data_IF_884846430952
#
_entry.id   IF_884846430952
#
_cell.length_a   1.000
_cell.length_b   1.000
_cell.length_c   1.000
_cell.angle_alpha   90.00
_cell.angle_beta   90.00
_cell.angle_gamma   90.00
#
_symmetry.space_group_name_H-M   'P 1'
#
loop_
_entity.id
_entity.type
_entity.pdbx_description
1 polymer ?
#
# COMPACT_ATOMS: atom_id res chain seq x y z
N UNK A 1 -17.01 36.08 11.61
CA UNK A 1 -17.95 35.47 12.77
C UNK A 1 -16.98 35.39 14.01
N UNK A 2 -16.61 36.14 14.96
CA UNK A 2 -15.27 36.38 15.75
C UNK A 2 -15.36 35.34 16.86
N UNK A 3 -16.58 35.04 17.58
CA UNK A 3 -16.82 33.57 18.46
C UNK A 3 -16.21 32.62 17.29
N UNK A 4 -16.53 32.16 16.41
CA UNK A 4 -16.39 31.01 15.66
C UNK A 4 -14.77 30.77 15.56
N UNK A 5 -13.94 32.16 14.86
CA UNK A 5 -12.84 31.97 15.19
C UNK A 5 -12.37 31.53 16.59
N UNK A 6 -12.42 32.42 17.84
CA UNK A 6 -12.05 32.25 19.14
C UNK A 6 -11.97 30.98 19.41
N UNK A 7 -14.08 29.99 18.90
CA UNK A 7 -14.01 28.89 19.44
C UNK A 7 -13.07 27.48 18.31
N UNK A 8 -12.38 27.59 17.28
CA UNK A 8 -11.86 27.14 16.47
C UNK A 8 -10.22 27.45 17.26
N UNK A 9 -9.75 28.71 17.54
CA UNK A 9 -8.53 28.64 18.37
C UNK A 9 -8.48 28.24 19.56
N UNK A 10 -9.49 27.52 20.62
CA UNK A 10 -9.52 27.18 21.63
C UNK A 10 -9.66 25.89 21.35
N UNK A 11 -10.81 25.43 20.77
CA UNK A 11 -10.01 23.96 20.38
C UNK A 11 -9.27 23.51 19.98
N UNK A 12 -8.11 24.01 19.48
CA UNK A 12 -7.14 23.96 19.04
C UNK A 12 -6.13 23.98 20.37
N UNK A 13 -5.80 25.00 20.90
CA UNK A 13 -4.72 24.79 22.09
C UNK A 13 -5.50 23.77 22.87
N UNK A 14 -6.47 23.03 23.11
CA UNK A 14 -6.94 22.17 24.07
C UNK A 14 -6.68 20.74 23.58
N UNK A 15 -6.67 20.48 22.38
CA UNK A 15 -5.99 19.40 21.53
C UNK A 15 -4.68 19.13 21.61
N UNK A 16 -3.66 20.22 21.47
CA UNK A 16 -2.65 20.00 21.38
C UNK A 16 -1.92 20.14 22.91
N UNK A 17 -2.83 20.64 23.89
CA UNK A 17 -2.37 20.29 25.74
C UNK A 17 -2.78 18.34 25.68
N UNK A 18 -4.23 17.89 25.07
CA UNK A 18 -4.28 16.68 25.27
C UNK A 18 -3.07 15.68 24.61
N UNK A 19 -2.65 16.41 23.68
CA UNK A 19 -1.54 15.48 22.70
C UNK A 19 -0.32 15.50 24.18
N UNK A 20 0.01 16.83 24.13
CA UNK A 20 1.23 16.61 25.27
C UNK A 20 0.87 15.88 26.75
N UNK A 21 -0.04 16.14 26.78
CA UNK A 21 -0.49 15.00 27.97
C UNK A 21 -0.29 13.62 28.07
N UNK A 22 -1.04 13.42 27.25
CA UNK A 22 -0.60 11.08 26.89
C UNK A 22 0.23 11.27 26.56
N UNK A 23 1.52 12.03 26.03
CA UNK A 23 2.65 11.89 25.72
C UNK A 23 3.66 11.69 26.88
N UNK A 24 3.66 12.53 28.04
CA UNK A 24 4.47 12.82 29.23
C UNK A 24 3.57 11.77 30.10
N UNK A 25 2.22 11.62 30.22
CA UNK A 25 1.93 10.51 31.31
C UNK A 25 1.99 9.14 30.95
N UNK A 26 1.94 8.71 31.74
CA UNK A 26 2.07 7.38 31.92
C UNK A 26 0.54 6.96 32.18
N UNK A 27 0.06 5.64 31.78
CA UNK A 27 -0.88 5.11 31.96
C UNK A 27 -2.62 6.21 32.15
N UNK A 28 -2.54 6.97 31.19
CA UNK A 28 -3.29 7.90 30.84
C UNK A 28 -5.22 7.17 30.33
N UNK A 29 -4.83 5.97 29.85
CA UNK A 29 -5.54 5.28 29.38
C UNK A 29 -6.50 4.15 30.00
N UNK A 30 -7.59 4.46 30.77
CA UNK A 30 -8.29 3.47 31.75
C UNK A 30 -10.05 3.22 31.21
N UNK A 31 -10.62 2.30 31.76
CA UNK A 31 -11.94 1.90 31.32
C UNK A 31 -13.04 3.31 31.41
N UNK A 32 -12.71 4.14 31.98
CA UNK A 32 -13.58 5.19 32.70
C UNK A 32 -13.32 6.69 31.18
N UNK A 33 -12.31 6.51 30.73
CA UNK A 33 -11.85 7.73 29.52
C UNK A 33 -12.02 7.10 27.97
N UNK A 34 -12.18 5.86 28.11
CA UNK A 34 -11.91 4.81 26.89
C UNK A 34 -13.56 5.37 25.95
N UNK A 35 -14.86 5.31 26.63
CA UNK A 35 -16.09 5.74 25.81
C UNK A 35 -15.42 7.01 25.17
N UNK A 36 -14.95 7.73 25.75
CA UNK A 36 -15.22 9.23 25.42
C UNK A 36 -13.90 9.67 24.55
N UNK A 37 -12.76 9.04 24.35
CA UNK A 37 -11.41 8.79 23.36
C UNK A 37 -12.28 8.23 22.48
N UNK A 38 -13.02 7.09 22.04
CA UNK A 38 -13.73 6.06 20.67
C UNK A 38 -14.74 7.66 20.11
N UNK A 39 -15.80 8.05 21.14
CA UNK A 39 -16.49 9.24 20.85
C UNK A 39 -15.99 10.40 20.25
N UNK A 40 -14.21 11.16 20.81
CA UNK A 40 -14.03 12.23 20.62
C UNK A 40 -13.29 11.66 18.90
N UNK A 41 -12.84 10.77 18.89
CA UNK A 41 -11.98 10.24 17.39
C UNK A 41 -13.12 9.86 16.51
N UNK A 42 -14.31 9.46 16.85
CA UNK A 42 -15.33 8.93 15.82
C UNK A 42 -16.41 10.46 15.30
N UNK A 43 -16.51 11.29 15.83
CA UNK A 43 -17.16 12.67 16.23
C UNK A 43 -15.77 13.49 14.93
N UNK A 44 -14.85 13.61 15.16
CA UNK A 44 -13.92 14.61 14.60
C UNK A 44 -13.40 13.72 13.16
N UNK A 45 -13.18 12.63 13.21
CA UNK A 45 -12.12 11.77 11.91
C UNK A 45 -13.68 11.12 10.92
N UNK A 46 -14.77 10.63 11.49
CA UNK A 46 -15.37 9.55 10.51
C UNK A 46 -16.32 10.57 9.85
N UNK A 47 -16.30 11.24 8.64
CA UNK A 47 -17.04 11.79 7.97
C UNK A 47 -17.36 11.17 5.85
N UNK A 48 -18.00 11.54 5.52
CA UNK A 48 -18.01 11.25 3.97
C UNK A 48 -17.26 12.14 3.85
N UNK A 49 -15.94 11.26 2.82
CA UNK A 49 -15.12 12.34 2.05
C UNK A 49 -15.88 13.27 0.70
N UNK A 50 -15.22 14.46 0.49
CA UNK A 50 -15.69 15.14 -0.64
C UNK A 50 -15.64 14.28 -1.77
N UNK A 51 -16.79 14.64 -2.86
CA UNK A 51 -16.52 13.82 -4.23
C UNK A 51 -15.22 14.50 -5.01
N UNK A 52 -14.84 13.67 -5.87
CA UNK A 52 -13.43 14.24 -6.59
C UNK A 52 -13.77 14.98 -7.34
N UNK A 53 -12.64 16.52 -7.09
CA UNK A 53 -12.55 17.33 -7.34
C UNK A 53 -12.44 17.52 -9.35
N UNK A 54 -12.00 16.33 -9.60
CA UNK A 54 -11.95 16.07 -11.85
C UNK A 54 -12.29 15.26 -11.94
N UNK A 55 -13.22 14.94 -12.68
CA UNK A 55 -13.70 13.56 -13.61
C UNK A 55 -12.60 13.07 -14.41
N UNK A 56 -11.91 13.58 -14.67
CA UNK A 56 -10.62 13.11 -15.30
C UNK A 56 -9.86 13.55 -14.86
N UNK A 57 -9.35 12.53 -13.40
CA UNK A 57 -7.89 13.06 -13.02
C UNK A 57 -6.65 12.70 -14.16
N UNK A 58 -5.86 13.83 -13.67
CA UNK A 58 -4.56 13.49 -14.26
C UNK A 58 -3.68 13.93 -12.90
N UNK A 59 -2.47 12.94 -12.23
CA UNK A 59 -2.01 12.95 -11.41
C UNK A 59 -0.85 13.98 -11.58
N UNK A 60 -0.65 14.34 -13.10
CA UNK A 60 0.89 14.98 -12.77
C UNK A 60 0.42 16.68 -12.77
N UNK A 61 -0.71 16.76 -13.05
CA UNK A 61 -1.61 18.26 -13.51
C UNK A 61 -2.40 18.34 -12.60
N UNK A 62 -3.17 17.78 -11.40
CA UNK A 62 -4.07 18.15 -10.99
C UNK A 62 -3.23 18.25 -8.90
N UNK A 63 -3.97 19.58 -8.59
CA UNK A 63 -3.20 19.56 -7.45
C UNK A 63 -4.39 18.63 -6.30
N UNK A 64 -3.52 18.17 -5.29
CA UNK A 64 -4.38 17.30 -4.22
C UNK A 64 -5.60 18.29 -3.46
N UNK A 65 -6.76 18.15 -3.06
CA UNK A 65 -7.07 18.41 -2.02
C UNK A 65 -6.89 18.29 -0.81
N UNK A 66 -6.41 19.44 -0.64
CA UNK A 66 -5.82 19.43 1.02
C UNK A 66 -7.15 20.29 2.15
N UNK A 67 -7.58 19.46 2.90
CA UNK A 67 -8.79 19.54 4.18
C UNK A 67 -8.15 20.80 4.75
N UNK A 68 -9.23 21.57 4.23
CA UNK A 68 -9.31 23.19 5.67
C UNK A 68 -9.05 22.91 7.08
N UNK A 69 -9.54 21.68 7.29
CA UNK A 69 -10.11 21.68 8.65
C UNK A 69 -8.21 20.84 9.14
N UNK A 70 -7.57 21.04 8.56
CA UNK A 70 -6.09 20.26 8.98
C UNK A 70 -5.54 20.45 9.92
N UNK A 71 -5.59 22.08 10.17
CA UNK A 71 -5.22 22.53 11.76
C UNK A 71 -5.80 21.77 12.89
N UNK A 72 -6.82 21.28 12.73
CA UNK A 72 -7.35 20.50 13.99
C UNK A 72 -7.33 18.91 14.00
N UNK A 73 -7.47 18.55 12.52
CA UNK A 73 -7.54 17.07 12.21
C UNK A 73 -5.90 16.72 12.40
N UNK A 74 -4.92 17.56 12.15
CA UNK A 74 -3.62 16.99 12.16
C UNK A 74 -3.41 16.37 14.22
N UNK A 75 -3.86 16.81 14.82
CA UNK A 75 -3.96 17.05 16.14
C UNK A 75 -4.29 15.87 16.84
N UNK A 76 -5.70 15.76 15.87
CA UNK A 76 -6.95 14.43 16.19
C UNK A 76 -6.05 13.34 16.00
N UNK A 77 -5.54 13.24 14.55
CA UNK A 77 -4.57 12.36 14.11
C UNK A 77 -3.26 11.54 14.73
N UNK A 78 -3.00 13.18 15.60
CA UNK A 78 -1.55 12.68 16.29
C UNK A 78 -2.29 11.88 17.96
N UNK A 79 -2.97 12.34 18.10
CA UNK A 79 -3.67 11.93 19.30
C UNK A 79 -4.27 10.61 18.99
N UNK A 80 -4.54 10.27 18.00
CA UNK A 80 -5.21 8.71 17.61
C UNK A 80 -4.25 7.79 17.85
N UNK A 81 -2.72 7.86 17.04
CA UNK A 81 -1.91 7.57 16.26
C UNK A 81 -1.13 7.56 18.53
N UNK A 82 -0.94 8.47 19.15
CA UNK A 82 -0.58 8.07 20.63
C UNK A 82 -1.35 7.27 21.12
N UNK A 83 -2.38 7.25 21.19
CA UNK A 83 -3.62 6.41 21.60
C UNK A 83 -3.40 5.05 21.55
N UNK A 84 -3.36 4.77 20.04
CA UNK A 84 -2.83 3.28 19.68
C UNK A 84 -1.81 2.86 19.81
N UNK A 85 -0.40 3.52 20.49
CA UNK A 85 1.02 3.11 20.59
C UNK A 85 0.93 3.24 22.37
N UNK A 86 0.13 3.65 22.99
CA UNK A 86 0.04 3.78 24.66
C UNK A 86 -0.88 3.19 25.18
N UNK A 87 -1.64 2.84 24.88
CA UNK A 87 -2.82 2.40 25.84
C UNK A 87 -2.70 0.66 25.26
N UNK A 88 -3.06 -0.22 26.25
CA UNK A 88 -2.97 -1.32 26.84
C UNK A 88 -4.24 -2.46 25.59
N UNK A 89 -3.68 -3.43 25.06
CA UNK A 89 -4.02 -3.97 24.09
C UNK A 89 -5.86 -4.71 24.23
N UNK A 90 -5.88 -5.39 26.11
CA UNK A 90 -7.26 -5.69 26.15
C UNK A 90 -8.28 -3.83 26.39
N UNK A 91 -7.35 -3.22 26.61
CA UNK A 91 -8.50 -1.73 26.51
C UNK A 91 -8.92 -1.58 24.95
N UNK A 92 -8.20 -1.82 24.22
CA UNK A 92 -8.06 -1.21 22.58
C UNK A 92 -9.21 -2.71 21.84
N UNK A 93 -8.58 -3.48 22.39
CA UNK A 93 -9.38 -4.62 21.97
C UNK A 93 -10.98 -4.92 22.24
N UNK A 94 -10.97 -4.17 23.69
CA UNK A 94 -12.69 -4.04 23.97
C UNK A 94 -13.03 -2.47 23.21
N UNK A 95 -12.51 -1.90 23.14
CA UNK A 95 -13.21 -0.23 22.32
C UNK A 95 -13.27 -0.06 20.93
N UNK A 96 -12.65 -0.76 20.70
CA UNK A 96 -12.01 -0.47 19.01
C UNK A 96 -12.37 -1.45 18.17
N UNK A 97 -14.29 -1.22 18.38
CA UNK A 97 -14.59 -2.56 17.11
C UNK A 97 -14.16 -2.43 15.29
N UNK A 98 -14.08 -3.30 15.09
CA UNK A 98 -14.35 -3.53 13.35
C UNK A 98 -14.87 -2.84 12.88
N UNK A 99 -15.93 -1.96 13.10
CA UNK A 99 -16.46 -0.70 12.07
C UNK A 99 -16.05 -0.08 12.72
N UNK A 100 -15.39 0.84 13.67
CA UNK A 100 -14.30 1.84 13.77
C UNK A 100 -13.35 1.50 12.81
N UNK A 101 -12.63 0.31 12.74
CA UNK A 101 -11.83 0.20 11.44
C UNK A 101 -12.01 0.72 10.32
N UNK A 102 -13.68 0.05 10.19
CA UNK A 102 -13.84 0.30 8.76
C UNK A 102 -14.12 1.70 8.21
N UNK A 103 -14.93 2.49 9.20
CA UNK A 103 -14.48 3.92 9.21
C UNK A 103 -13.13 4.50 8.92
N UNK A 104 -12.28 4.31 9.42
CA UNK A 104 -11.40 4.33 9.09
C UNK A 104 -10.17 4.10 8.25
N UNK A 105 -11.14 2.99 7.64
CA UNK A 105 -10.00 2.74 5.95
C UNK A 105 -10.71 3.31 5.38
N UNK A 106 -12.24 3.63 4.98
CA UNK A 106 -13.17 4.95 4.06
C UNK A 106 -11.71 5.27 4.06
N UNK A 107 -11.96 6.32 5.29
CA UNK A 107 -10.81 7.61 5.08
C UNK A 107 -9.04 7.05 4.29
N UNK A 108 -8.84 6.41 4.06
CA UNK A 108 -7.94 6.34 3.44
C UNK A 108 -8.19 6.62 1.86
N UNK A 109 -9.18 6.96 1.28
CA UNK A 109 -9.80 7.53 -0.33
C UNK A 109 -9.36 9.06 0.32
N UNK A 110 -8.68 9.50 1.08
CA UNK A 110 -8.69 10.80 1.12
C UNK A 110 -7.85 11.39 0.54
N UNK A 111 -8.42 12.25 -0.33
CA UNK A 111 -7.31 13.12 -1.67
C UNK A 111 -6.17 13.88 -0.57
N UNK A 112 -6.47 14.22 0.98
CA UNK A 112 -4.86 14.58 1.44
C UNK A 112 -4.15 13.92 1.91
N UNK A 113 -2.90 13.59 1.04
CA UNK A 113 -2.11 13.13 1.89
C UNK A 113 -1.28 12.85 3.16
N UNK A 114 -1.55 13.61 3.77
CA UNK A 114 -1.09 14.15 5.28
C UNK A 114 -1.99 13.03 5.86
N UNK A 115 -2.83 12.93 5.44
CA UNK A 115 -4.48 12.60 6.02
C UNK A 115 -3.98 10.88 6.29
N UNK A 116 -3.54 10.41 4.81
CA UNK A 116 -3.44 9.59 4.57
C UNK A 116 -2.00 8.69 5.22
N UNK A 117 -1.11 9.01 5.54
CA UNK A 117 0.10 9.07 6.64
C UNK A 117 -0.15 8.97 7.40
N UNK A 118 -0.80 9.41 8.58
CA UNK A 118 -1.48 9.21 9.61
C UNK A 118 -2.43 8.30 9.76
N UNK A 119 -3.02 7.89 8.36
CA UNK A 119 -3.71 6.77 8.53
C UNK A 119 -2.85 5.61 8.85
N UNK A 120 -2.11 5.82 7.48
CA UNK A 120 -1.05 4.46 7.25
C UNK A 120 -0.49 4.11 8.62
N UNK A 121 0.01 4.83 9.16
CA UNK A 121 0.83 4.62 10.81
C UNK A 121 0.14 3.96 11.85
N UNK A 122 -0.93 4.41 11.75
CA UNK A 122 -2.06 4.00 13.19
C UNK A 122 -2.70 2.31 12.44
N UNK A 123 -2.90 2.46 11.19
CA UNK A 123 -3.17 0.95 11.07
C UNK A 123 -2.30 0.09 11.12
N UNK A 124 -1.11 0.37 10.78
CA UNK A 124 0.52 -0.74 10.83
C UNK A 124 0.26 -1.22 12.33
N UNK A 125 0.27 0.49 13.42
CA UNK A 125 0.20 -0.12 14.64
C UNK A 125 -0.55 -0.87 15.31
N UNK A 126 -2.11 -0.91 15.08
CA UNK A 126 -2.95 -1.20 15.53
C UNK A 126 -2.59 -2.81 14.62
N UNK A 127 -2.51 -2.91 13.56
CA UNK A 127 -1.99 -4.52 13.13
C UNK A 127 -1.04 -5.68 13.73
N UNK A 128 -0.05 -4.28 13.89
CA UNK A 128 1.45 -5.19 14.46
C UNK A 128 1.05 -5.61 16.28
N UNK A 129 0.35 -4.42 16.89
CA UNK A 129 -0.15 -4.56 18.36
C UNK A 129 -1.59 -5.64 18.56
N UNK A 130 -2.39 -5.65 17.80
CA UNK A 130 -3.49 -5.91 17.93
C UNK A 130 -4.09 -7.41 17.31
N UNK A 131 -3.41 -8.74 17.46
CA UNK A 131 -3.44 -9.56 16.67
C UNK A 131 -4.56 -10.22 16.42
N UNK A 132 -6.03 -9.78 17.05
CA UNK A 132 -7.49 -10.66 16.57
C UNK A 132 -7.46 -9.63 15.36
N UNK A 133 -7.15 -8.19 15.40
CA UNK A 133 -7.70 -7.72 13.89
C UNK A 133 -6.62 -7.96 12.67
N UNK A 134 -5.86 -9.08 12.75
CA UNK A 134 -4.80 -8.97 11.54
C UNK A 134 -5.45 -9.62 10.11
N UNK A 135 -6.70 -10.81 10.55
CA UNK A 135 -7.40 -11.67 9.54
C UNK A 135 -8.53 -10.42 9.04
N UNK A 136 -9.11 -9.29 9.55
CA UNK A 136 -9.82 -8.71 9.47
C UNK A 136 -9.07 -7.92 8.66
N UNK A 137 -7.95 -6.75 8.98
CA UNK A 137 -7.23 -5.69 8.06
C UNK A 137 -6.51 -6.66 6.72
N UNK A 138 -6.60 -7.70 6.93
CA UNK A 138 -5.99 -7.98 5.53
C UNK A 138 -6.92 -7.99 4.23
N UNK A 139 -7.92 -8.63 4.55
CA UNK A 139 -9.13 -8.68 4.50
C UNK A 139 -9.82 -7.73 3.42
N UNK A 140 -10.02 -6.51 4.42
CA UNK A 140 -10.73 -5.33 4.20
C UNK A 140 -9.58 -4.72 3.18
N UNK A 141 -8.31 -4.82 3.35
CA UNK A 141 -7.59 -4.51 2.61
C UNK A 141 -7.74 -5.16 1.28
N UNK A 142 -7.22 -6.27 1.04
CA UNK A 142 -8.07 -7.31 0.21
C UNK A 142 -9.19 -6.52 -0.65
N UNK A 143 -10.47 -6.74 -0.22
CA UNK A 143 -11.20 -5.99 -0.96
C UNK A 143 -11.19 -4.59 -1.52
N UNK A 144 -10.34 -3.70 -0.72
CA UNK A 144 -10.37 -2.74 -1.53
C UNK A 144 -9.24 -2.52 -3.11
N UNK A 145 -7.97 -3.25 -2.94
CA UNK A 145 -7.37 -3.66 -3.89
C UNK A 145 -8.16 -4.27 -5.04
N UNK A 146 -9.47 -5.31 -4.60
CA UNK A 146 -10.24 -6.07 -5.51
C UNK A 146 -11.18 -5.39 -6.26
N UNK A 147 -11.70 -4.31 -5.65
CA UNK A 147 -12.59 -3.07 -6.34
C UNK A 147 -11.14 -2.28 -7.00
N UNK A 148 -10.21 -1.58 -7.24
CA UNK A 148 -9.78 -1.54 -7.96
C UNK A 148 -9.23 -2.05 -9.17
N UNK A 149 -8.80 -3.61 -9.33
CA UNK A 149 -8.64 -4.30 -10.22
C UNK A 149 -9.96 -4.45 -11.03
N UNK A 150 -11.29 -4.73 -10.60
CA UNK A 150 -12.35 -5.54 -11.17
C UNK A 150 -13.15 -4.40 -11.46
N UNK A 151 -13.45 -3.84 -10.61
CA UNK A 151 -14.12 -2.43 -10.96
C UNK A 151 -13.82 -0.94 -11.49
N UNK A 152 -12.43 -1.02 -11.77
CA UNK A 152 -11.49 0.06 -11.92
C UNK A 152 -12.14 1.42 -11.22
N UNK A 153 -12.39 1.22 -10.17
CA UNK A 153 -12.77 2.33 -8.78
C UNK A 153 -11.09 3.19 -9.00
N UNK A 154 -11.43 4.24 -8.84
CA UNK A 154 -10.29 5.51 -8.41
C UNK A 154 -10.30 5.22 -6.93
N UNK A 155 -8.70 4.99 -6.30
CA UNK A 155 -9.00 4.85 -4.53
C UNK A 155 -7.03 5.48 -4.38
N UNK A 156 -7.42 6.66 -3.70
CA UNK A 156 -6.37 7.49 -3.66
C UNK A 156 -5.11 6.85 -2.72
N UNK A 157 -5.47 6.25 -2.09
CA UNK A 157 -4.33 5.36 -0.67
C UNK A 157 -3.91 3.88 -1.12
N UNK A 158 -4.09 3.70 -2.04
CA UNK A 158 -3.63 2.47 -2.52
C UNK A 158 -2.23 2.26 -2.51
N UNK A 159 -1.04 3.40 -2.38
CA UNK A 159 0.02 3.58 -1.91
C UNK A 159 0.28 3.21 -0.50
N UNK A 160 -0.30 3.89 0.33
CA UNK A 160 -0.01 3.82 1.61
C UNK A 160 -0.68 2.70 2.24
N UNK A 161 -1.32 1.23 1.63
CA UNK A 161 -2.26 0.41 2.12
C UNK A 161 -1.13 -0.70 1.28
N UNK A 162 -0.44 -0.13 0.17
CA UNK A 162 0.86 -1.37 -0.05
C UNK A 162 1.76 -1.13 0.73
N UNK A 163 2.32 0.14 1.20
CA UNK A 163 3.45 0.15 1.97
C UNK A 163 3.18 -1.05 3.41
N UNK A 164 2.01 -0.70 3.92
CA UNK A 164 1.58 -2.12 5.41
C UNK A 164 2.04 -2.94 4.77
N UNK A 165 1.20 -3.24 3.31
CA UNK A 165 1.39 -4.81 3.26
C UNK A 165 2.76 -5.56 3.03
N UNK A 166 3.79 -4.31 2.65
CA UNK A 166 5.03 -4.99 2.49
C UNK A 166 5.72 -5.69 3.41
N UNK A 167 5.29 -4.26 4.57
CA UNK A 167 5.78 -4.44 6.01
C UNK A 167 5.00 -6.00 6.55
N UNK A 168 4.09 -5.91 6.02
CA UNK A 168 3.11 -7.37 6.49
C UNK A 168 3.90 -8.89 6.06
N UNK A 169 4.30 -8.69 4.76
CA UNK A 169 5.02 -9.67 3.79
C UNK A 169 6.01 -9.66 4.55
N UNK A 170 7.25 -8.65 4.58
CA UNK A 170 8.44 -9.32 5.54
C UNK A 170 8.20 -9.64 6.64
N UNK A 171 7.34 -9.86 7.65
CA UNK A 171 6.93 -10.44 8.44
C UNK A 171 6.29 -11.74 8.12
N UNK A 172 6.22 -12.87 7.10
CA UNK A 172 5.99 -13.36 7.00
C UNK A 172 6.59 -14.75 7.62
N UNK A 173 6.36 -15.71 7.77
CA UNK A 173 7.22 -17.24 8.48
C UNK A 173 7.38 -17.67 6.96
N UNK A 174 8.48 -18.52 6.87
CA UNK A 174 8.70 -19.55 5.96
C UNK A 174 8.33 -21.26 7.13
N UNK A 175 7.70 -21.55 5.85
CA UNK A 175 7.51 -22.02 4.45
C UNK A 175 5.95 -21.14 4.30
N UNK A 176 6.12 -20.07 3.15
CA UNK A 176 5.34 -19.56 2.42
C UNK A 176 3.62 -19.87 3.05
N UNK A 177 2.54 -19.80 3.42
CA UNK A 177 1.18 -20.21 3.54
C UNK A 177 0.75 -20.21 1.94
N UNK A 178 -0.51 -20.95 1.89
CA UNK A 178 -0.36 -20.86 0.24
C UNK A 178 -2.04 -19.82 0.39
N UNK A 179 -2.34 -19.59 0.74
CA UNK A 179 -3.23 -18.29 1.61
C UNK A 179 -2.70 -16.90 1.25
N UNK A 180 -0.70 -16.91 1.39
CA UNK A 180 -0.08 -15.88 0.86
C UNK A 180 0.16 -15.70 -0.51
N UNK A 181 0.51 -17.18 -0.99
CA UNK A 181 0.82 -17.25 -2.36
C UNK A 181 -0.61 -16.90 -3.23
N UNK A 182 -1.92 -17.19 -2.89
CA UNK A 182 -2.84 -16.97 -3.67
C UNK A 182 -2.91 -15.86 -3.07
N UNK A 183 -2.69 -14.90 -2.43
CA UNK A 183 -2.62 -13.32 -2.33
C UNK A 183 -2.17 -12.17 -3.49
N UNK A 184 -0.46 -12.88 -3.29
CA UNK A 184 0.52 -12.98 -4.51
C UNK A 184 -0.20 -12.87 -5.81
N UNK A 185 -0.63 -14.00 -6.16
CA UNK A 185 -1.19 -14.51 -7.49
C UNK A 185 -2.32 -13.67 -7.60
N UNK A 186 -3.55 -14.00 -7.23
CA UNK A 186 -5.12 -12.97 -7.36
C UNK A 186 -5.21 -11.92 -6.94
N UNK A 187 -4.23 -11.24 -6.44
CA UNK A 187 -4.49 -9.52 -6.42
C UNK A 187 -3.31 -8.60 -6.30
N UNK A 188 -2.08 -9.40 -6.40
CA UNK A 188 -0.53 -7.89 -6.14
C UNK A 188 -0.09 -8.23 -8.16
N UNK A 189 -0.49 -9.21 -8.41
CA UNK A 189 0.44 -9.66 -9.54
C UNK A 189 -1.22 -8.62 -10.70
N UNK A 190 -2.50 -8.93 -10.70
CA UNK A 190 -3.82 -7.97 -11.57
C UNK A 190 -3.58 -7.02 -11.11
N UNK A 191 -3.00 -6.31 -10.15
CA UNK A 191 -2.95 -4.74 -9.45
C UNK A 191 -2.25 -4.13 -10.72
N UNK A 192 -1.41 -4.88 -11.53
CA UNK A 192 -0.45 -3.87 -12.20
C UNK A 192 -1.33 -3.84 -13.60
N UNK A 193 -2.64 -4.29 -13.96
CA UNK A 193 -3.82 -3.57 -14.93
C UNK A 193 -3.71 -2.04 -14.36
N UNK A 194 -4.26 -1.93 -13.26
CA UNK A 194 -4.90 -0.27 -12.78
C UNK A 194 -4.43 0.88 -13.79
N UNK A 195 -5.23 1.72 -14.33
CA UNK A 195 -4.50 2.52 -14.98
C UNK A 195 -3.94 3.75 -13.99
N UNK A 196 -4.43 3.40 -12.67
CA UNK A 196 -3.53 4.68 -11.97
C UNK A 196 -2.41 3.92 -11.34
N UNK A 197 -1.68 2.87 -12.12
CA UNK A 197 -0.64 1.91 -11.35
C UNK A 197 0.46 2.90 -11.30
N UNK A 198 1.11 4.03 -11.82
CA UNK A 198 2.28 4.71 -11.85
C UNK A 198 2.36 5.42 -10.49
N UNK A 199 1.17 5.43 -9.44
CA UNK A 199 0.47 6.11 -8.00
C UNK A 199 1.53 5.38 -7.28
N UNK A 200 1.45 4.22 -7.17
CA UNK A 200 1.44 3.28 -6.32
C UNK A 200 2.60 1.79 -6.69
N UNK A 201 2.95 2.04 -8.16
CA UNK A 201 3.77 0.93 -8.71
C UNK A 201 4.85 0.70 -7.64
N UNK A 202 5.53 1.60 -7.04
CA UNK A 202 6.93 1.75 -6.50
C UNK A 202 6.63 0.46 -5.19
N UNK A 203 5.71 0.75 -4.94
CA UNK A 203 4.96 0.33 -3.01
C UNK A 203 4.82 -1.43 -3.56
N UNK A 204 3.87 -1.33 -5.07
CA UNK A 204 3.75 -2.74 -5.50
C UNK A 204 5.04 -3.63 -5.76
N UNK A 205 5.57 -3.22 -6.30
CA UNK A 205 7.16 -3.63 -6.60
C UNK A 205 7.76 -4.50 -5.51
N UNK A 206 8.00 -3.06 -4.81
CA UNK A 206 8.24 -3.37 -3.27
C UNK A 206 7.61 -4.86 -2.55
N UNK A 207 6.40 -4.72 -2.82
CA UNK A 207 5.58 -6.02 -2.11
C UNK A 207 6.21 -7.22 -2.56
N UNK A 208 6.00 -7.21 -4.03
CA UNK A 208 6.18 -8.19 -5.31
C UNK A 208 8.13 -8.44 -5.12
N UNK A 209 9.07 -8.27 -4.77
CA UNK A 209 10.07 -8.24 -4.40
C UNK A 209 10.20 -9.32 -2.91
N UNK A 210 9.61 -8.54 -2.29
CA UNK A 210 9.53 -9.04 -0.41
C UNK A 210 8.96 -10.51 -0.84
N UNK A 211 8.13 -10.99 -1.74
CA UNK A 211 8.03 -12.33 -1.71
C UNK A 211 8.74 -12.93 -2.50
N UNK A 212 9.40 -12.57 -3.55
CA UNK A 212 10.50 -13.18 -4.11
C UNK A 212 11.61 -13.61 -3.39
N UNK A 213 12.20 -12.37 -2.26
CA UNK A 213 13.01 -12.87 -1.58
C UNK A 213 12.60 -13.60 -0.81
N UNK A 214 11.80 -13.91 -0.31
CA UNK A 214 10.98 -15.17 1.07
C UNK A 214 10.99 -16.78 -0.20
N UNK A 215 10.51 -16.43 -1.14
CA UNK A 215 10.81 -18.11 -2.15
C UNK A 215 10.72 -17.51 -3.36
N UNK A 216 11.96 -17.86 -4.19
CA UNK A 216 12.45 -17.42 -5.29
C UNK A 216 11.69 -18.35 -5.93
N UNK A 217 11.24 -19.36 -5.51
CA UNK A 217 10.73 -20.33 -6.71
C UNK A 217 9.05 -19.32 -7.28
N UNK A 218 8.98 -18.43 -6.81
CA UNK A 218 7.83 -17.46 -7.22
C UNK A 218 8.02 -16.71 -8.18
N UNK A 219 9.64 -16.63 -8.65
CA UNK A 219 9.94 -15.45 -9.46
C UNK A 219 9.33 -15.70 -10.65
N UNK A 220 9.39 -17.06 -11.27
CA UNK A 220 8.88 -17.66 -12.67
C UNK A 220 7.13 -17.59 -12.51
N UNK A 221 6.29 -17.23 -11.45
CA UNK A 221 4.69 -16.73 -11.73
C UNK A 221 4.45 -15.55 -11.69
N UNK A 222 5.67 -14.83 -11.36
CA UNK A 222 6.06 -13.23 -10.83
C UNK A 222 5.70 -12.62 -12.67
N UNK A 223 6.90 -13.03 -13.36
CA UNK A 223 7.70 -12.58 -14.58
C UNK A 223 6.72 -12.98 -15.19
N UNK A 224 6.24 -14.27 -15.15
CA UNK A 224 5.02 -14.71 -16.07
C UNK A 224 3.47 -14.03 -16.33
N UNK A 225 3.08 -13.43 -15.01
CA UNK A 225 2.05 -12.75 -14.70
C UNK A 225 2.35 -11.30 -14.88
N UNK A 226 3.54 -10.66 -14.74
CA UNK A 226 2.93 -9.35 -15.45
C UNK A 226 3.68 -8.97 -16.96
N UNK A 227 4.45 -9.92 -17.42
CA UNK A 227 3.75 -10.02 -18.78
C UNK A 227 2.95 -10.47 -19.58
N UNK A 228 1.97 -11.30 -19.39
CA UNK A 228 0.48 -11.31 -19.40
C UNK A 228 -0.44 -10.27 -19.37
N UNK A 229 0.15 -9.36 -18.34
CA UNK A 229 -0.44 -7.69 -18.69
C UNK A 229 -0.01 -6.54 -18.68
N UNK A 230 1.22 -7.18 -19.89
CA UNK A 230 2.00 -5.92 -20.79
C UNK A 230 1.22 -4.67 -21.05
N UNK A 231 1.68 -3.91 -20.57
CA UNK A 231 0.64 -2.39 -21.25
C UNK A 231 1.43 -2.23 -22.56
N UNK A 232 0.03 -1.97 -23.62
CA UNK A 232 0.80 -1.44 -24.99
C UNK A 232 0.40 -0.31 -25.13
N UNK A 233 -0.67 0.35 -24.31
CA UNK A 233 -1.01 1.66 -25.04
C UNK A 233 -0.44 2.65 -23.80
N UNK A 234 0.83 2.62 -23.02
CA UNK A 234 1.58 3.58 -21.76
C UNK A 234 2.61 3.33 -21.77
N UNK A 235 3.44 4.26 -22.10
CA UNK A 235 5.13 3.93 -22.45
C UNK A 235 5.87 4.03 -21.30
N UNK A 236 5.36 5.01 -19.79
CA UNK A 236 5.06 5.31 -18.80
C UNK A 236 5.29 3.84 -18.25
N UNK A 237 4.04 3.49 -18.29
CA UNK A 237 3.86 1.92 -17.66
C UNK A 237 4.80 1.26 -18.15
N UNK A 238 4.93 0.75 -19.46
CA UNK A 238 5.98 -0.10 -19.80
C UNK A 238 7.22 0.30 -19.55
N UNK A 239 7.95 1.07 -18.99
CA UNK A 239 9.13 1.54 -18.43
C UNK A 239 9.10 1.36 -16.75
N UNK A 240 7.79 1.01 -16.15
CA UNK A 240 7.80 1.06 -14.71
C UNK A 240 7.86 -0.55 -14.72
N UNK A 241 7.42 -1.54 -15.69
CA UNK A 241 7.00 -2.85 -15.94
C UNK A 241 8.95 -3.80 -16.05
N UNK A 242 9.37 -2.60 -16.89
CA UNK A 242 10.98 -2.91 -17.33
C UNK A 242 11.96 -2.87 -15.89
N UNK A 243 11.48 -1.92 -15.14
CA UNK A 243 11.91 -1.87 -13.95
C UNK A 243 11.98 -2.54 -13.19
N UNK A 244 10.73 -3.10 -12.35
CA UNK A 244 10.16 -4.44 -11.77
C UNK A 244 10.89 -5.43 -12.19
N UNK A 245 10.84 -6.01 -13.75
CA UNK A 245 11.76 -7.34 -13.79
C UNK A 245 12.79 -7.24 -13.88
N UNK A 246 13.56 -6.25 -13.71
CA UNK A 246 14.77 -6.15 -14.29
C UNK A 246 15.47 -6.30 -11.95
N UNK A 247 14.59 -5.81 -11.56
CA UNK A 247 14.97 -6.18 -10.31
C UNK A 247 14.35 -6.97 -9.92
N UNK A 248 13.31 -7.94 -9.94
CA UNK A 248 13.38 -9.77 -9.42
C UNK A 248 14.25 -10.40 -10.77
N UNK A 249 14.22 -10.47 -11.67
CA UNK A 249 15.56 -11.20 -11.99
C UNK A 249 16.88 -10.75 -11.69
N UNK A 250 17.21 -9.80 -10.90
CA UNK A 250 18.36 -9.76 -10.32
C UNK A 250 18.19 -10.87 -9.13
N UNK A 251 17.27 -10.87 -8.57
CA UNK A 251 17.03 -11.90 -7.19
C UNK A 251 16.19 -14.02 -7.38
N UNK A 252 16.36 -13.88 -9.11
CA UNK A 252 16.20 -15.04 -9.90
C UNK A 252 17.18 -15.79 -9.95
N UNK A 253 17.23 -17.29 -9.30
CA UNK A 253 18.47 -18.10 -9.65
C UNK A 253 19.01 -18.31 -10.95
N UNK A 254 20.01 -18.86 -11.71
CA UNK A 254 20.13 -18.91 -13.38
C UNK A 254 19.24 -19.64 -13.53
N UNK A 255 18.76 -21.07 -12.70
CA UNK A 255 18.01 -22.48 -12.74
C UNK A 255 16.68 -22.38 -13.20
N UNK A 256 16.13 -20.64 -12.96
CA UNK A 256 14.67 -20.50 -13.03
C UNK A 256 14.81 -19.81 -14.17
N UNK A 257 15.82 -18.73 -14.69
CA UNK A 257 15.66 -17.85 -15.63
C UNK A 257 15.63 -18.73 -16.58
N UNK A 258 15.88 -19.81 -16.82
CA UNK A 258 15.60 -20.90 -18.06
C UNK A 258 14.68 -20.99 -18.22
N UNK A 259 13.35 -21.28 -17.48
CA UNK A 259 11.74 -21.35 -17.36
C UNK A 259 11.48 -20.29 -18.03
N UNK A 260 11.82 -19.19 -17.44
CA UNK A 260 11.63 -17.03 -17.73
C UNK A 260 11.40 -17.01 -19.16
N UNK A 261 13.23 -17.51 -20.10
CA UNK A 261 13.65 -17.31 -21.02
C UNK A 261 12.41 -17.72 -22.12
N UNK A 262 12.10 -19.41 -21.94
CA UNK A 262 10.95 -19.65 -22.69
C UNK A 262 9.55 -18.95 -23.07
N UNK A 263 9.26 -18.66 -21.77
CA UNK A 263 8.25 -17.62 -21.19
C UNK A 263 8.25 -16.10 -22.24
N UNK A 264 9.62 -15.53 -21.86
CA UNK A 264 9.75 -14.28 -22.46
C UNK A 264 9.56 -14.29 -24.11
N UNK A 265 10.52 -15.49 -25.06
CA UNK A 265 10.68 -15.44 -25.83
C UNK A 265 9.22 -15.39 -26.88
N UNK A 266 7.97 -16.33 -26.46
CA UNK A 266 7.26 -17.02 -27.46
C UNK A 266 6.23 -15.89 -27.75
N UNK A 267 6.04 -14.43 -26.83
CA UNK A 267 4.99 -13.27 -27.17
C UNK A 267 5.64 -12.40 -28.75
N UNK A 268 6.92 -12.70 -29.20
CA UNK A 268 7.52 -12.59 -30.22
C UNK A 268 7.29 -12.37 -31.74
N UNK A 269 6.22 -13.45 -31.53
CA UNK A 269 5.53 -13.84 -33.06
C UNK A 269 3.86 -12.73 -32.93
N UNK A 270 3.53 -12.04 -32.66
CA UNK A 270 2.29 -11.72 -32.45
C UNK A 270 2.72 -10.37 -32.95
N UNK A 271 2.01 -9.62 -34.27
CA UNK A 271 2.05 -8.24 -34.87
C UNK A 271 1.92 -7.04 -34.78
N UNK A 272 1.81 -7.19 -33.06
CA UNK A 272 1.22 -6.43 -32.49
C UNK A 272 2.14 -5.68 -31.13
N UNK A 273 3.14 -6.33 -30.90
CA UNK A 273 4.10 -5.82 -29.74
C UNK A 273 4.61 -4.39 -30.23
N UNK A 274 4.98 -3.71 -29.59
CA UNK A 274 5.58 -2.55 -29.29
C UNK A 274 7.39 -2.72 -29.76
N UNK A 275 7.83 -2.10 -30.75
CA UNK A 275 9.49 -1.81 -31.23
C UNK A 275 10.08 -1.72 -29.54
N UNK A 276 9.46 -1.04 -28.48
CA UNK A 276 10.16 -0.91 -27.43
C UNK A 276 10.05 -2.26 -26.54
N UNK A 277 9.43 -3.46 -26.53
CA UNK A 277 9.01 -4.25 -26.47
C UNK A 277 10.05 -5.53 -26.66
N UNK A 278 10.23 -5.29 -27.93
CA UNK A 278 11.15 -6.37 -28.97
C UNK A 278 12.26 -5.58 -28.24
N UNK A 279 13.46 -4.56 -28.47
CA UNK A 279 14.21 -3.90 -27.95
C UNK A 279 13.93 -4.24 -26.36
N UNK A 280 13.47 -4.47 -25.60
CA UNK A 280 13.96 -5.17 -24.19
C UNK A 280 13.77 -6.84 -24.13
N UNK A 281 13.09 -7.39 -24.91
CA UNK A 281 13.39 -9.11 -25.00
C UNK A 281 14.21 -9.37 -25.35
N UNK A 282 15.20 -8.17 -26.27
CA UNK A 282 16.46 -8.38 -26.80
C UNK A 282 17.46 -7.87 -25.57
N UNK A 283 17.16 -6.61 -24.86
CA UNK A 283 17.81 -6.20 -24.02
C UNK A 283 18.36 -7.10 -22.77
N UNK A 284 16.95 -7.73 -22.10
CA UNK A 284 16.57 -8.37 -21.52
C UNK A 284 17.53 -10.41 -21.47
N UNK A 285 16.90 -10.70 -22.53
CA UNK A 285 17.89 -11.97 -23.33
C UNK A 285 19.56 -11.12 -23.45
N UNK A 286 19.64 -10.17 -23.82
CA UNK A 286 21.17 -9.81 -23.85
C UNK A 286 21.94 -9.88 -21.91
N UNK A 287 21.10 -8.94 -21.13
CA UNK A 287 21.68 -8.93 -20.22
C UNK A 287 21.38 -10.16 -19.27
N UNK A 288 20.44 -10.82 -19.57
CA UNK A 288 20.27 -12.32 -18.66
C UNK A 288 21.51 -13.23 -19.38
N UNK A 289 21.69 -13.32 -20.79
CA UNK A 289 22.66 -13.70 -21.36
C UNK A 289 24.46 -13.35 -20.74
N UNK A 290 24.34 -11.76 -20.66
CA UNK A 290 25.32 -11.58 -20.16
C UNK A 290 25.93 -11.63 -18.89
N UNK A 291 24.71 -11.75 -17.74
CA UNK A 291 24.81 -11.93 -16.18
C UNK A 291 25.23 -13.43 -16.08
N UNK A 292 24.86 -14.32 -16.71
CA UNK A 292 25.00 -16.02 -16.62
C UNK A 292 26.15 -16.33 -17.27
N UNK A 293 26.41 -15.50 -18.68
CA UNK A 293 28.31 -15.40 -19.19
C UNK A 293 29.20 -15.15 -18.34
N UNK A 294 28.76 -14.17 -17.61
CA UNK A 294 29.85 -13.05 -16.52
C UNK A 294 29.71 -14.10 -15.82
N UNK A 295 28.63 -14.35 -14.68
CA UNK A 295 29.20 -15.54 -13.48
C UNK A 295 29.79 -16.95 -13.80
N UNK A 296 29.41 -17.71 -15.13
CA UNK A 296 30.22 -18.43 -15.59
C UNK A 296 31.62 -18.51 -15.69
N UNK A 297 32.22 -17.18 -16.20
CA UNK A 297 33.10 -16.82 -16.16
C UNK A 297 33.99 -16.73 -15.27
N UNK A 298 33.28 -16.29 -14.11
CA UNK A 298 34.09 -16.17 -12.48
C UNK A 298 34.31 -17.42 -11.39
N UNK A 299 33.91 -18.43 -12.33
CA UNK A 299 33.55 -20.14 -11.54
C UNK A 299 34.47 -21.02 -12.40
N UNK A 300 35.21 -20.63 -13.17
CA UNK A 300 36.32 -21.44 -13.95
C UNK A 300 37.57 -21.23 -13.34
#
# INVERSE_FOLDING_TARGET
DENQQLARVTKRQCLIELVEYVTQSKQVFNEEVMPYVIEMLSKNLFRSLPPPLYADFDPEEDEPNFNSAWPHLQFVYEFFHRFVMTADVNLLRKYLNKKFLLHAMDLFNSEDPRERDYLKMILHRIYGRCMPYRLFIRKAINNVLLCVIYESQRHNGISELLEILGSIINGFALPLKEEHIHFLQSILIPLHKAPTLPQFHQQLAYCITQFVQKDNTLASCVLSGILKYWPITSCQKETLFLNEMEEILELTPNAQIEKVMVCMCVPLDDEGSSPFFFFFCTFCFVYACIYILSHNLYMD
#
